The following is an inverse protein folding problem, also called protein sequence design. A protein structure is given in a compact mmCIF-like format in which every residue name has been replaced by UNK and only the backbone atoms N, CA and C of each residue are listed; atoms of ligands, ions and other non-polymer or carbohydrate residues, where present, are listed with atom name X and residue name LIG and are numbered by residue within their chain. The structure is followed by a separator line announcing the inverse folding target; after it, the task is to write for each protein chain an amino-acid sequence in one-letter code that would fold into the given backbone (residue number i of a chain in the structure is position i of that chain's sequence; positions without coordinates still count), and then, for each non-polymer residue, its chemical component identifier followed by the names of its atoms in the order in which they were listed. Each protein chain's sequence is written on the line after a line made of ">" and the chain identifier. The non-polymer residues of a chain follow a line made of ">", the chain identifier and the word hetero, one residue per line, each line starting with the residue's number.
data_IF_005579940930
#
_entry.id   IF_005579940930
#
_cell.length_a   1.000
_cell.length_b   1.000
_cell.length_c   1.000
_cell.angle_alpha   90.00
_cell.angle_beta   90.00
_cell.angle_gamma   90.00
#
_symmetry.space_group_name_H-M   'P 1'
#
loop_
_entity.id
_entity.type
_entity.pdbx_description
1 polymer ?
#
# COMPACT_ATOMS: atom_id res chain seq x y z
N UNK A 1 -20.31 50.22 -32.62
CA UNK A 1 -19.16 49.37 -32.79
C UNK A 1 -19.15 48.53 -31.21
N UNK A 2 -19.38 47.29 -31.35
CA UNK A 2 -19.73 46.90 -29.79
C UNK A 2 -18.46 45.68 -30.46
N UNK A 3 -17.14 46.12 -29.36
CA UNK A 3 -16.67 44.88 -29.05
C UNK A 3 -16.82 43.71 -28.01
N UNK A 4 -17.02 42.22 -29.06
CA UNK A 4 -16.88 41.76 -28.02
C UNK A 4 -15.95 40.94 -27.66
N UNK A 5 -16.33 40.95 -26.31
CA UNK A 5 -15.11 40.29 -24.93
C UNK A 5 -15.34 38.87 -24.81
N UNK A 6 -13.64 37.71 -25.88
CA UNK A 6 -14.01 36.92 -25.29
C UNK A 6 -13.53 36.57 -24.22
N UNK A 7 -14.14 35.72 -23.43
CA UNK A 7 -13.80 34.74 -21.85
C UNK A 7 -13.55 33.90 -22.15
N UNK A 8 -11.67 33.50 -22.47
CA UNK A 8 -11.10 32.83 -22.33
C UNK A 8 -11.15 32.12 -21.15
N UNK A 9 -12.52 31.10 -20.68
CA UNK A 9 -12.29 30.30 -19.57
C UNK A 9 -10.81 29.04 -19.42
N UNK A 10 -10.04 29.37 -19.36
CA UNK A 10 -8.79 28.29 -19.17
C UNK A 10 -8.82 27.14 -18.53
N UNK A 11 -9.89 26.14 -19.11
CA UNK A 11 -9.67 25.03 -18.23
C UNK A 11 -8.64 24.08 -17.72
N UNK A 12 -8.33 24.86 -16.38
CA UNK A 12 -7.08 23.71 -15.61
C UNK A 12 -7.78 22.71 -15.13
N UNK A 13 -7.03 21.47 -15.94
CA UNK A 13 -7.41 19.96 -15.27
C UNK A 13 -6.91 20.24 -13.69
N UNK A 14 -7.87 20.11 -13.03
CA UNK A 14 -7.59 19.91 -11.77
C UNK A 14 -7.42 17.77 -12.43
N UNK A 15 -6.01 17.40 -11.63
CA UNK A 15 -5.91 16.25 -11.25
C UNK A 15 -6.22 16.18 -9.98
N UNK A 16 -7.87 15.12 -9.94
CA UNK A 16 -7.91 14.93 -8.91
C UNK A 16 -7.15 13.64 -8.43
N UNK A 17 -6.20 14.18 -7.16
CA UNK A 17 -5.48 12.89 -6.51
C UNK A 17 -6.40 12.29 -5.40
N UNK A 18 -6.83 10.87 -6.07
CA UNK A 18 -7.66 10.28 -5.51
C UNK A 18 -7.40 9.67 -4.04
N UNK A 19 -5.82 9.83 -3.48
CA UNK A 19 -5.53 9.61 -2.11
C UNK A 19 -5.30 11.33 -1.36
N UNK A 20 -5.38 10.88 -0.08
CA UNK A 20 -4.84 12.07 0.89
C UNK A 20 -3.27 11.67 1.11
N UNK A 21 -2.83 11.52 0.39
CA UNK A 21 -0.99 10.91 0.87
C UNK A 21 -0.09 12.72 0.45
N UNK A 22 0.49 12.90 1.31
CA UNK A 22 1.30 14.75 0.66
C UNK A 22 2.85 13.88 1.90
N UNK A 23 3.56 14.05 0.23
CA UNK A 23 4.98 14.04 0.51
C UNK A 23 5.42 14.93 1.50
N UNK A 24 6.25 14.06 2.69
CA UNK A 24 6.50 14.53 3.83
C UNK A 24 5.56 14.45 4.98
N UNK A 25 4.59 14.04 5.14
CA UNK A 25 3.75 13.81 5.92
C UNK A 25 3.77 12.28 6.31
N UNK A 26 3.15 12.07 7.58
CA UNK A 26 2.57 10.27 7.55
C UNK A 26 1.43 10.36 7.33
N UNK A 27 1.02 8.90 6.65
CA UNK A 27 0.03 8.66 6.12
C UNK A 27 -1.13 8.91 7.52
N UNK A 28 -2.45 9.20 7.23
CA UNK A 28 -3.22 9.46 8.00
C UNK A 28 -3.53 8.02 9.15
N UNK A 29 -3.67 8.14 10.63
CA UNK A 29 -3.79 7.40 10.88
C UNK A 29 -5.56 6.23 10.88
N UNK A 30 -4.83 5.51 10.92
CA UNK A 30 -5.44 4.15 10.93
C UNK A 30 -5.59 3.11 12.08
N UNK A 31 -6.51 2.29 12.52
CA UNK A 31 -6.24 1.23 12.85
C UNK A 31 -7.54 0.10 11.99
N UNK A 32 -6.78 -1.42 12.23
CA UNK A 32 -7.59 -2.42 11.81
C UNK A 32 -7.50 -3.66 12.96
N UNK A 33 -8.74 -3.46 14.10
CA UNK A 33 -8.87 -4.00 15.16
C UNK A 33 -9.92 -5.87 14.58
N UNK A 34 -10.56 -5.77 13.29
CA UNK A 34 -11.17 -6.66 13.19
C UNK A 34 -10.15 -7.95 12.31
N UNK A 35 -9.45 -8.78 12.58
CA UNK A 35 -8.32 -9.46 11.81
C UNK A 35 -6.79 -9.33 12.56
N UNK A 36 -6.43 -7.75 11.53
CA UNK A 36 -5.35 -6.83 11.86
C UNK A 36 -3.90 -8.11 11.17
N UNK A 37 -3.14 -7.79 11.57
CA UNK A 37 -1.69 -8.08 11.52
C UNK A 37 -1.36 -9.74 11.57
N UNK A 38 -1.30 -10.29 10.87
CA UNK A 38 -0.95 -12.09 10.57
C UNK A 38 0.27 -12.26 11.31
N UNK A 39 0.37 -12.74 12.24
CA UNK A 39 1.66 -13.59 13.38
C UNK A 39 1.54 -15.27 12.93
N UNK A 40 3.27 -15.38 12.84
CA UNK A 40 3.43 -16.93 12.89
C UNK A 40 3.92 -17.18 14.23
N UNK A 41 3.52 -18.42 14.77
CA UNK A 41 3.60 -18.80 16.12
C UNK A 41 3.48 -20.23 15.92
N UNK A 42 5.23 -21.17 16.10
CA UNK A 42 5.62 -22.26 16.13
C UNK A 42 4.89 -22.89 14.78
N UNK A 43 4.87 -21.98 13.60
CA UNK A 43 3.95 -22.91 12.62
C UNK A 43 2.46 -22.42 12.35
N UNK A 44 1.62 -22.11 13.53
CA UNK A 44 0.02 -21.80 13.41
C UNK A 44 0.80 -19.73 13.06
N UNK A 45 -0.98 -19.68 12.52
CA UNK A 45 -0.97 -18.37 11.89
C UNK A 45 -1.79 -17.49 13.19
N UNK A 46 -1.57 -16.25 13.90
CA UNK A 46 -2.32 -15.85 14.78
C UNK A 46 -2.72 -14.63 14.25
N UNK A 47 -3.57 -13.66 14.64
CA UNK A 47 -3.95 -12.04 14.18
C UNK A 47 -3.86 -11.08 15.40
N UNK A 48 -3.38 -10.63 15.36
CA UNK A 48 -3.15 -9.20 16.53
C UNK A 48 -3.71 -7.56 15.52
N UNK A 49 -4.47 -6.95 16.72
CA UNK A 49 -4.42 -5.45 15.71
C UNK A 49 -2.99 -5.07 15.51
N UNK A 50 -3.86 -4.24 14.02
CA UNK A 50 -2.40 -3.56 13.62
C UNK A 50 -3.02 -2.26 13.66
N UNK A 51 -2.03 -0.78 13.94
CA UNK A 51 -2.59 -0.03 13.37
C UNK A 51 -1.23 1.05 12.32
N UNK A 52 -1.59 1.94 11.99
CA UNK A 52 -0.64 2.77 11.32
C UNK A 52 0.72 3.29 11.59
N UNK A 53 0.76 3.54 13.06
CA UNK A 53 1.90 3.96 13.98
C UNK A 53 3.27 2.58 13.64
N UNK A 54 2.86 1.26 13.23
CA UNK A 54 3.90 0.50 13.69
C UNK A 54 4.77 0.78 11.78
N UNK A 55 4.26 1.70 11.30
CA UNK A 55 5.50 1.85 9.99
C UNK A 55 6.12 2.90 9.51
N UNK A 56 6.55 3.24 11.50
CA UNK A 56 7.64 4.23 11.43
C UNK A 56 8.71 3.10 11.96
N UNK A 57 10.16 3.67 11.78
CA UNK A 57 11.36 2.51 12.92
C UNK A 57 12.12 2.28 12.08
N UNK A 58 11.68 2.11 10.53
CA UNK A 58 12.57 1.78 9.61
C UNK A 58 11.98 2.00 8.15
N UNK A 59 12.68 2.23 7.24
CA UNK A 59 12.33 2.13 5.87
C UNK A 59 11.27 1.50 5.37
N UNK A 60 10.00 1.74 4.36
CA UNK A 60 9.14 0.76 4.44
C UNK A 60 8.70 0.87 3.12
N UNK A 61 8.24 -0.22 2.43
CA UNK A 61 7.07 -0.55 1.17
C UNK A 61 5.73 -1.01 2.16
N UNK A 62 4.59 -0.11 1.33
CA UNK A 62 3.69 -0.63 1.94
C UNK A 62 2.82 -0.64 0.93
N UNK A 63 2.85 -1.72 0.80
CA UNK A 63 1.55 -2.08 -0.56
C UNK A 63 -0.33 -2.05 0.18
N UNK A 64 -0.96 -1.34 -0.31
CA UNK A 64 -2.45 -1.66 0.07
C UNK A 64 -3.16 -2.35 -1.39
N UNK A 65 -3.85 -3.52 -1.56
CA UNK A 65 -4.43 -3.97 -2.51
C UNK A 65 -5.42 -4.67 -2.05
N UNK A 66 -6.89 -4.70 -3.38
CA UNK A 66 -8.17 -4.70 -3.00
C UNK A 66 -7.99 -6.57 -2.62
N UNK A 67 -9.14 -7.02 -1.99
CA UNK A 67 -9.22 -8.30 -1.58
C UNK A 67 -9.25 -9.70 -2.73
N UNK A 68 -8.92 -9.55 -4.58
CA UNK A 68 -9.14 -9.80 -5.68
C UNK A 68 -8.22 -9.48 -6.58
N UNK A 69 -7.98 -10.58 -7.45
CA UNK A 69 -7.21 -11.27 -8.51
C UNK A 69 -6.41 -10.50 -9.07
N UNK A 70 -7.84 -9.30 -9.89
CA UNK A 70 -7.40 -8.37 -10.46
C UNK A 70 -6.26 -7.19 -10.00
N UNK A 71 -6.45 -7.11 -8.89
CA UNK A 71 -5.71 -6.27 -7.91
C UNK A 71 -4.42 -6.79 -6.87
N UNK A 72 -4.06 -7.53 -7.44
CA UNK A 72 -3.08 -9.03 -7.01
C UNK A 72 -2.18 -8.48 -7.65
N UNK A 73 -1.97 -8.89 -9.10
CA UNK A 73 -1.14 -8.45 -10.29
C UNK A 73 -0.35 -7.19 -10.25
N UNK A 74 -1.54 -5.82 -10.33
CA UNK A 74 -1.37 -4.57 -10.59
C UNK A 74 -0.26 -4.09 -10.27
N UNK A 75 0.81 -4.77 -9.20
CA UNK A 75 1.81 -3.78 -8.37
C UNK A 75 2.63 -5.21 -8.15
N UNK A 76 2.17 -6.27 -9.52
CA UNK A 76 3.67 -7.63 -9.14
C UNK A 76 4.96 -7.40 -9.50
N UNK A 77 5.38 -5.95 -10.48
CA UNK A 77 6.62 -5.60 -10.63
C UNK A 77 7.28 -5.13 -9.67
N UNK A 78 6.86 -4.06 -8.46
CA UNK A 78 7.73 -4.04 -7.48
C UNK A 78 7.74 -5.09 -6.18
N UNK A 79 6.97 -5.81 -6.02
CA UNK A 79 6.99 -7.37 -5.46
C UNK A 79 7.72 -7.82 -5.48
N UNK A 80 8.06 -8.47 -6.95
CA UNK A 80 9.29 -8.99 -7.83
C UNK A 80 10.81 -7.97 -7.24
N UNK A 81 10.39 -6.54 -7.85
CA UNK A 81 11.91 -6.38 -7.30
C UNK A 81 12.45 -5.95 -6.19
N UNK A 82 11.42 -6.11 -5.19
CA UNK A 82 11.56 -6.26 -3.68
C UNK A 82 12.59 -7.84 -3.38
N UNK A 83 11.52 -8.28 -3.95
CA UNK A 83 11.83 -9.70 -3.36
C UNK A 83 13.62 -10.11 -3.62
N UNK A 84 14.28 -9.34 -5.20
CA UNK A 84 15.07 -9.61 -5.79
C UNK A 84 16.00 -8.88 -4.87
N UNK A 85 15.95 -8.07 -4.40
CA UNK A 85 16.98 -6.96 -4.07
C UNK A 85 17.66 -6.92 -2.97
N UNK A 86 16.98 -8.56 -2.20
CA UNK A 86 17.24 -8.89 -0.53
C UNK A 86 17.77 -7.73 0.28
N UNK A 87 16.95 -6.57 0.36
CA UNK A 87 16.56 -5.43 0.93
C UNK A 87 17.24 -5.46 2.49
N UNK A 88 17.87 -4.74 3.51
CA UNK A 88 18.77 -5.53 5.04
C UNK A 88 17.10 -5.94 5.83
N UNK A 89 16.55 -6.39 6.40
CA UNK A 89 15.57 -7.15 6.88
C UNK A 89 15.57 -5.83 8.33
N UNK A 90 16.58 -5.53 8.83
CA UNK A 90 16.96 -4.72 10.01
C UNK A 90 16.47 -3.03 9.55
N UNK A 91 16.80 -2.42 8.59
CA UNK A 91 16.40 -1.55 8.45
C UNK A 91 15.26 -1.22 7.39
N UNK A 92 14.74 -2.88 6.50
CA UNK A 92 13.95 -2.63 6.20
C UNK A 92 12.48 -3.20 6.19
N UNK A 93 11.54 -2.88 6.07
CA UNK A 93 9.80 -3.49 6.14
C UNK A 93 8.98 -3.48 4.92
N UNK A 94 8.79 -4.38 4.75
CA UNK A 94 7.58 -4.51 3.51
C UNK A 94 6.65 -5.01 4.20
N UNK A 95 5.63 -4.19 3.94
CA UNK A 95 4.21 -4.51 4.78
C UNK A 95 2.93 -4.07 3.53
N UNK A 96 2.20 -5.69 3.42
CA UNK A 96 1.20 -5.83 2.73
C UNK A 96 -0.36 -5.76 3.49
N UNK A 97 -1.10 -5.12 3.13
CA UNK A 97 -2.50 -4.69 3.62
C UNK A 97 -3.52 -4.97 2.58
N UNK A 98 -4.43 -5.81 3.08
CA UNK A 98 -5.35 -6.75 2.05
C UNK A 98 -6.55 -6.38 2.50
N UNK A 99 -7.32 -5.40 1.47
CA UNK A 99 -9.17 -5.33 2.24
C UNK A 99 -9.14 -6.27 1.74
N UNK A 100 -10.12 -7.54 2.48
CA UNK A 100 -11.33 -7.48 2.28
C UNK A 100 -12.66 -7.55 2.09
N UNK A 101 -12.94 -6.42 2.43
CA UNK A 101 -14.01 -5.54 2.45
C UNK A 101 -14.57 -5.67 1.14
N UNK A 102 -13.04 -5.51 0.58
CA UNK A 102 -13.12 -5.02 -1.27
C UNK A 102 -12.99 -6.36 -2.33
N UNK A 103 -13.19 -7.06 -1.63
CA UNK A 103 -12.72 -8.97 -2.06
C UNK A 103 -14.88 -8.97 -2.99
N UNK A 104 -14.63 -10.15 -3.87
CA UNK A 104 -15.67 -10.58 -4.78
C UNK A 104 -16.43 -11.75 -3.55
N UNK A 105 -18.22 -11.72 -3.56
CA UNK A 105 -18.89 -12.05 -2.41
C UNK A 105 -18.32 -13.70 -2.54
N UNK A 106 -18.16 -14.04 -1.39
CA UNK A 106 -17.86 -15.44 -1.25
C UNK A 106 -16.40 -15.48 -1.09
N UNK A 107 -15.41 -14.86 -1.90
CA UNK A 107 -13.94 -15.19 -1.90
C UNK A 107 -12.96 -14.99 -0.96
N UNK A 108 -13.64 -14.01 -0.01
CA UNK A 108 -12.62 -13.07 1.52
C UNK A 108 -12.19 -14.68 2.10
N UNK A 109 -12.75 -16.29 2.23
CA UNK A 109 -11.82 -16.96 2.50
C UNK A 109 -10.84 -17.68 2.12
N UNK A 110 -10.90 -17.47 0.19
CA UNK A 110 -9.49 -17.87 -0.29
C UNK A 110 -8.46 -16.77 -0.02
N UNK A 111 -8.89 -15.47 -0.30
CA UNK A 111 -7.93 -14.68 -0.20
C UNK A 111 -7.49 -15.27 1.00
N UNK A 112 -8.04 -14.90 2.30
CA UNK A 112 -7.37 -15.49 3.34
C UNK A 112 -6.40 -16.54 3.88
N UNK A 113 -6.69 -17.51 3.12
CA UNK A 113 -6.03 -19.15 2.87
C UNK A 113 -4.92 -18.59 2.30
N UNK A 114 -4.94 -17.87 1.09
CA UNK A 114 -3.76 -17.84 0.68
C UNK A 114 -2.81 -17.06 1.13
N UNK A 115 -3.18 -15.78 1.80
CA UNK A 115 -2.46 -14.92 2.46
C UNK A 115 -1.73 -15.55 3.61
N UNK A 116 -2.49 -16.81 4.58
CA UNK A 116 -1.84 -16.90 5.54
C UNK A 116 -1.04 -18.26 5.05
N UNK A 117 -1.14 -18.87 3.72
CA UNK A 117 0.06 -19.52 3.39
C UNK A 117 0.93 -18.99 2.46
N UNK A 118 1.12 -17.60 2.20
CA UNK A 118 2.14 -16.67 1.68
C UNK A 118 2.87 -16.38 3.24
N UNK A 119 2.61 -15.81 4.52
CA UNK A 119 2.88 -15.39 5.87
C UNK A 119 3.77 -16.80 6.23
N UNK A 120 3.10 -17.98 5.39
CA UNK A 120 4.50 -18.60 5.96
C UNK A 120 5.59 -19.23 5.50
N UNK A 121 5.42 -18.75 4.34
CA UNK A 121 6.43 -18.69 3.14
C UNK A 121 7.25 -17.50 3.55
N UNK A 122 6.52 -16.58 4.17
CA UNK A 122 7.37 -15.12 3.92
C UNK A 122 7.50 -14.60 5.50
N UNK A 123 8.13 -15.26 6.58
CA UNK A 123 7.83 -14.68 8.22
C UNK A 123 7.96 -13.53 8.67
N UNK A 124 9.23 -12.85 8.13
CA UNK A 124 9.77 -11.70 8.23
C UNK A 124 9.11 -10.15 7.54
N UNK A 125 8.19 -10.84 6.57
CA UNK A 125 6.97 -9.76 5.99
C UNK A 125 5.63 -9.61 6.54
N UNK A 126 5.37 -8.08 6.96
CA UNK A 126 3.85 -7.87 7.57
C UNK A 126 3.23 -7.91 6.40
N UNK A 127 1.91 -8.56 6.63
CA UNK A 127 1.22 -8.68 6.30
C UNK A 127 -0.69 -8.60 7.23
N UNK A 128 -1.12 -7.47 6.38
CA UNK A 128 -2.29 -6.96 7.57
C UNK A 128 -4.01 -7.53 6.93
N UNK A 129 -4.58 -8.00 7.33
CA UNK A 129 -5.92 -8.19 6.64
C UNK A 129 -6.86 -7.16 7.37
N UNK A 130 -7.32 -6.44 6.47
CA UNK A 130 -8.64 -5.15 6.54
C UNK A 130 -10.15 -6.33 6.22
N UNK A 131 -10.52 -6.35 7.39
CA UNK A 131 -11.98 -6.95 6.96
C UNK A 131 -12.78 -5.79 6.36
N UNK A 132 -12.57 -4.66 6.65
CA UNK A 132 -13.78 -3.59 7.41
C UNK A 132 -13.53 -2.58 5.94
N UNK A 133 -12.34 -2.71 5.31
CA UNK A 133 -11.54 -1.65 4.15
C UNK A 133 -11.57 -0.65 5.03
N UNK A 134 -10.79 -0.53 6.28
CA UNK A 134 -10.98 0.85 7.13
C UNK A 134 -9.34 1.52 6.81
N UNK A 135 -8.42 0.84 5.99
CA UNK A 135 -7.31 2.00 5.21
C UNK A 135 -7.53 2.11 3.99
N UNK A 136 -8.29 1.76 3.36
CA UNK A 136 -8.87 1.89 2.36
C UNK A 136 -9.96 3.83 2.13
N UNK A 137 -10.43 4.09 3.23
CA UNK A 137 -11.32 4.65 3.86
C UNK A 137 -10.73 5.74 4.19
N UNK A 138 -9.71 5.62 5.48
CA UNK A 138 -8.59 6.48 5.83
C UNK A 138 -7.84 7.14 4.96
N UNK A 139 -7.61 6.52 3.88
CA UNK A 139 -5.80 6.88 2.90
C UNK A 139 -7.01 7.51 1.73
N UNK A 140 -8.02 7.29 1.58
CA UNK A 140 -9.06 7.75 0.02
C UNK A 140 -8.35 6.79 -0.84
N UNK A 141 -8.79 5.88 -1.02
CA UNK A 141 -7.59 5.15 -1.33
C UNK A 141 -9.00 4.36 -3.01
N UNK A 142 -8.60 4.15 -4.58
CA UNK A 142 -9.94 4.32 -5.43
C UNK A 142 -10.24 2.28 -4.63
N UNK A 143 -11.72 2.16 -4.70
CA UNK A 143 -11.81 1.12 -5.05
C UNK A 143 -10.96 -0.31 -6.07
N UNK A 144 -11.63 -1.63 -5.54
CA UNK A 144 -10.88 -2.51 -6.60
C UNK A 144 -9.40 -2.89 -7.16
N UNK A 145 -8.55 -1.98 -6.39
CA UNK A 145 -7.22 -0.98 -6.61
C UNK A 145 -5.79 -1.89 -6.18
N UNK A 146 -4.75 -1.26 -6.24
CA UNK A 146 -3.70 -1.42 -5.23
C UNK A 146 -2.74 -0.28 -5.37
N UNK A 147 -2.74 0.26 -4.14
CA UNK A 147 -1.65 1.81 -4.19
C UNK A 147 -0.41 0.95 -3.19
N UNK A 148 0.43 2.08 -3.92
CA UNK A 148 2.14 1.93 -3.08
C UNK A 148 2.53 3.10 -2.46
N UNK A 149 2.89 3.06 -1.07
CA UNK A 149 3.73 3.78 -0.51
C UNK A 149 5.12 3.68 -0.13
N UNK A 150 5.84 4.32 0.05
CA UNK A 150 7.27 4.15 0.17
C UNK A 150 7.40 5.42 1.37
N UNK A 151 7.79 5.03 2.62
CA UNK A 151 8.00 6.15 3.75
C UNK A 151 9.56 5.45 4.28
N UNK A 152 10.22 6.93 4.84
CA UNK A 152 11.29 6.65 5.51
C UNK A 152 11.60 6.07 6.68
N UNK A 153 12.38 6.19 7.71
CA UNK A 153 12.35 5.63 8.96
C UNK A 153 12.05 6.26 10.29
N UNK A 154 11.27 7.61 9.74
CA UNK A 154 10.67 7.99 10.77
C UNK A 154 8.83 8.69 10.13
N UNK A 155 8.41 7.55 9.29
CA UNK A 155 7.18 6.90 8.98
C UNK A 155 6.64 8.16 7.81
N UNK A 156 7.46 9.10 7.34
CA UNK A 156 6.91 9.40 6.61
C UNK A 156 7.14 9.87 5.07
N UNK A 157 5.97 10.47 4.16
CA UNK A 157 5.60 9.97 2.85
C UNK A 157 6.81 10.22 2.06
N UNK A 158 7.69 9.46 1.26
CA UNK A 158 8.51 10.02 -0.26
C UNK A 158 7.84 9.68 -1.41
N UNK A 159 6.98 8.65 -1.33
CA UNK A 159 6.63 8.56 -2.45
C UNK A 159 4.93 7.67 -2.10
N UNK A 160 4.22 7.91 -3.22
CA UNK A 160 2.87 7.27 -3.00
C UNK A 160 2.14 7.08 -4.46
N UNK A 161 1.28 6.02 -4.68
CA UNK A 161 0.50 6.57 -5.79
C UNK A 161 -0.49 5.22 -5.82
N UNK A 162 -1.70 5.67 -6.03
CA UNK A 162 -2.95 4.77 -6.01
C UNK A 162 -3.10 4.01 -7.42
N UNK A 163 -2.91 3.12 -7.69
CA UNK A 163 -3.15 2.49 -8.79
C UNK A 163 -1.14 2.07 -8.95
N UNK A 164 -1.14 0.83 -10.72
CA UNK A 164 -0.27 0.52 -10.88
C UNK A 164 0.84 1.17 -11.08
N UNK A 165 1.99 0.63 -10.82
CA UNK A 165 3.17 1.39 -11.31
C UNK A 165 3.86 0.66 -12.34
N UNK A 166 3.84 1.77 -13.50
CA UNK A 166 4.80 1.73 -14.05
C UNK A 166 6.21 1.10 -13.86
N UNK A 167 7.30 0.45 -15.03
CA UNK A 167 8.14 -0.08 -15.21
C UNK A 167 9.38 0.89 -14.78
N UNK A 168 8.83 2.38 -15.73
CA UNK A 168 9.88 3.54 -14.29
C UNK A 168 9.78 3.63 -13.30
N UNK A 169 8.11 4.08 -12.82
CA UNK A 169 8.54 4.27 -11.64
C UNK A 169 8.73 2.92 -10.47
N UNK A 170 9.04 1.46 -11.10
CA UNK A 170 9.30 0.71 -10.40
C UNK A 170 10.53 0.71 -10.27
N UNK A 171 11.45 1.47 -10.98
CA UNK A 171 12.64 1.48 -10.81
C UNK A 171 12.80 2.80 -10.34
N UNK A 172 12.28 3.78 -10.50
CA UNK A 172 12.76 5.35 -9.27
C UNK A 172 12.41 4.80 -7.97
N UNK A 173 11.24 3.91 -7.55
CA UNK A 173 11.23 3.21 -6.25
C UNK A 173 12.34 2.73 -5.96
N UNK A 174 12.54 1.68 -6.58
CA UNK A 174 13.52 0.92 -6.13
C UNK A 174 14.89 1.88 -6.23
N UNK A 175 15.53 2.71 -6.29
CA UNK A 175 16.46 3.81 -6.37
C UNK A 175 16.02 4.38 -5.12
N UNK A 176 14.82 5.12 -4.90
CA UNK A 176 14.57 5.89 -3.48
C UNK A 176 14.70 4.78 -2.56
N UNK A 177 14.06 3.79 -2.53
CA UNK A 177 14.23 2.85 -1.72
C UNK A 177 15.76 2.73 -1.27
N UNK A 178 16.79 3.00 -1.69
CA UNK A 178 18.13 2.30 -1.76
C UNK A 178 19.07 3.27 -1.55
N UNK A 179 18.27 4.56 -1.30
CA UNK A 179 19.13 5.93 -1.08
C UNK A 179 18.71 6.33 0.57
N UNK A 180 17.14 5.81 0.75
CA UNK A 180 17.35 5.87 2.30
C UNK A 180 17.33 5.19 3.38
N UNK A 181 17.88 3.90 2.32
CA UNK A 181 19.18 2.63 3.46
C UNK A 181 20.16 2.97 3.46
N UNK A 182 20.62 3.65 2.46
CA UNK A 182 22.34 4.05 2.60
C UNK A 182 22.73 4.69 3.82
#
# INVERSE_FOLDING_TARGET
>A
MLRSLLLICTLLPFFACAHNFTEGERVAPVGVAERGELTLNQGEIDYRDWNSARLSGKVGLVLHVAGRLSAKDLNKGISDAIAAAQLPADKFQATTIINTDDAIPGSAIFVRRSLESTKKAYPSSVFVLDGQGAVQRAWRLQPDGSAVVVLDKDGRIRFAKDGALTQDEVRQVMTLLRSLLA
#
